data_IF_880515501078
#
_entry.id   IF_880515501078
#
_cell.length_a   1.000
_cell.length_b   1.000
_cell.length_c   1.000
_cell.angle_alpha   90.00
_cell.angle_beta   90.00
_cell.angle_gamma   90.00
#
_symmetry.space_group_name_H-M   'P 1'
#
loop_
_entity.id
_entity.type
_entity.pdbx_description
1 polymer ?
#
# COMPACT_ATOMS: atom_id res chain seq x y z
N UNK A 1 -1.18 4.63 -23.16
CA UNK A 1 -2.23 5.67 -23.56
C UNK A 1 -3.76 5.20 -23.40
N UNK A 2 -4.38 4.16 -24.08
CA UNK A 2 -5.66 3.65 -24.10
C UNK A 2 -6.28 3.30 -22.92
N UNK A 3 -5.41 2.90 -22.00
CA UNK A 3 -5.88 2.79 -20.73
C UNK A 3 -6.03 4.06 -19.66
N UNK A 4 -4.76 5.11 -19.37
CA UNK A 4 -4.66 5.98 -19.71
C UNK A 4 -6.10 7.37 -19.38
N UNK A 5 -6.38 7.37 -21.00
CA UNK A 5 -7.06 7.69 -21.82
C UNK A 5 -8.95 7.36 -21.19
N UNK A 6 -9.04 6.11 -21.10
CA UNK A 6 -10.38 5.92 -20.13
C UNK A 6 -10.25 5.83 -18.88
N UNK A 7 -9.22 5.49 -17.93
CA UNK A 7 -9.52 6.47 -16.67
C UNK A 7 -9.54 7.90 -16.57
N UNK A 8 -8.84 8.63 -17.70
CA UNK A 8 -9.12 9.83 -17.44
C UNK A 8 -10.64 10.55 -17.57
N UNK A 9 -11.09 9.52 -18.71
CA UNK A 9 -12.58 10.36 -19.10
C UNK A 9 -13.61 9.79 -18.01
N UNK A 10 -13.19 8.54 -17.35
CA UNK A 10 -14.12 8.07 -16.18
C UNK A 10 -14.30 9.87 -15.28
N UNK A 11 -13.22 10.02 -14.81
CA UNK A 11 -12.89 11.07 -13.36
C UNK A 11 -13.51 12.13 -14.25
N UNK A 12 -13.26 12.71 -15.49
CA UNK A 12 -13.79 13.81 -16.25
C UNK A 12 -15.10 13.98 -16.02
N UNK A 13 -15.55 13.09 -16.13
CA UNK A 13 -17.48 12.65 -15.66
C UNK A 13 -18.00 13.42 -14.55
N UNK A 14 -17.01 13.18 -13.52
CA UNK A 14 -17.22 13.88 -12.31
C UNK A 14 -17.04 15.45 -11.65
N UNK A 15 -17.71 15.84 -10.64
CA UNK A 15 -17.03 17.26 -10.36
C UNK A 15 -15.95 18.22 -9.65
N UNK A 16 -14.83 17.18 -10.98
CA UNK A 16 -13.59 17.89 -10.16
C UNK A 16 -13.08 18.74 -11.12
N UNK A 17 -12.08 19.21 -10.83
CA UNK A 17 -11.45 20.41 -11.46
C UNK A 17 -10.51 19.76 -12.31
N UNK A 18 -9.58 20.14 -13.43
CA UNK A 18 -8.50 19.27 -14.51
C UNK A 18 -7.04 18.70 -13.72
N UNK A 19 -7.21 19.73 -12.69
CA UNK A 19 -5.80 19.63 -11.66
C UNK A 19 -6.02 18.19 -10.88
N UNK A 20 -7.02 18.02 -9.92
CA UNK A 20 -7.51 16.78 -9.11
C UNK A 20 -7.77 15.94 -10.28
N UNK A 21 -8.40 15.70 -11.25
CA UNK A 21 -8.70 14.59 -12.03
C UNK A 21 -6.95 13.81 -12.62
N UNK A 22 -5.98 14.76 -13.10
CA UNK A 22 -4.38 14.29 -13.15
C UNK A 22 -3.97 13.60 -11.89
N UNK A 23 -4.11 14.43 -10.89
CA UNK A 23 -3.58 14.24 -8.97
C UNK A 23 -4.00 12.43 -8.86
N UNK A 24 -5.51 12.64 -8.90
CA UNK A 24 -6.25 11.18 -8.54
C UNK A 24 -5.91 10.23 -9.45
N UNK A 25 -5.59 10.22 -10.46
CA UNK A 25 -5.21 9.59 -12.12
C UNK A 25 -3.80 8.85 -10.81
N UNK A 26 -2.89 9.83 -10.70
CA UNK A 26 -1.18 9.88 -10.56
C UNK A 26 -1.17 9.08 -9.36
N UNK A 27 -1.99 9.36 -8.07
CA UNK A 27 -2.16 8.95 -6.64
C UNK A 27 -2.22 7.54 -6.80
N UNK A 28 -3.22 6.93 -7.36
CA UNK A 28 -4.05 5.77 -7.63
C UNK A 28 -2.72 4.71 -8.59
N UNK A 29 -2.98 5.53 -9.08
CA UNK A 29 -1.34 4.62 -10.39
C UNK A 29 -0.08 4.29 -9.24
N UNK A 30 0.32 5.35 -9.22
CA UNK A 30 1.54 5.12 -7.77
C UNK A 30 1.28 4.26 -6.49
N UNK A 31 0.47 4.80 -6.28
CA UNK A 31 0.02 3.55 -5.09
C UNK A 31 -0.10 2.29 -5.55
N UNK A 32 -0.94 1.71 -6.57
CA UNK A 32 -0.79 0.30 -7.32
C UNK A 32 0.75 -0.28 -7.44
N UNK A 33 1.00 0.41 -8.26
CA UNK A 33 2.43 0.58 -8.38
C UNK A 33 3.65 0.58 -7.26
N UNK A 34 3.10 0.68 -6.24
CA UNK A 34 4.38 0.64 -5.00
C UNK A 34 4.23 -0.18 -4.44
N UNK A 35 2.71 -0.47 -4.46
CA UNK A 35 2.42 -2.20 -3.97
C UNK A 35 2.88 -3.31 -4.64
N UNK A 36 2.65 -3.39 -6.02
CA UNK A 36 3.09 -4.63 -6.72
C UNK A 36 4.81 -4.61 -6.76
N UNK A 37 5.38 -2.99 -6.74
CA UNK A 37 7.28 -3.18 -6.16
C UNK A 37 7.62 -4.12 -5.04
N UNK A 38 6.92 -3.56 -3.81
CA UNK A 38 7.09 -4.52 -2.77
C UNK A 38 7.12 -5.89 -2.94
N UNK A 39 5.45 -6.27 -3.24
CA UNK A 39 6.01 -7.38 -3.68
C UNK A 39 6.43 -8.14 -4.47
N UNK A 40 7.26 -7.95 -5.75
CA UNK A 40 8.74 -8.02 -6.40
C UNK A 40 9.90 -8.48 -5.73
N UNK A 41 10.24 -6.96 -4.80
CA UNK A 41 11.29 -7.31 -3.52
C UNK A 41 11.20 -8.15 -2.41
N UNK A 42 10.17 -8.74 -1.99
CA UNK A 42 9.21 -9.61 -1.73
C UNK A 42 10.06 -11.33 -2.27
N UNK A 43 9.10 -11.25 -2.94
CA UNK A 43 9.62 -12.49 -3.93
C UNK A 43 10.98 -12.55 -4.54
N UNK A 44 11.95 -11.39 -5.32
CA UNK A 44 13.10 -11.59 -5.21
C UNK A 44 13.74 -12.07 -3.97
N UNK A 45 13.49 -11.64 -2.78
CA UNK A 45 14.22 -11.61 -1.70
C UNK A 45 14.42 -13.34 -1.04
N UNK A 46 13.21 -13.51 -0.63
CA UNK A 46 13.01 -15.26 -1.15
C UNK A 46 13.46 -15.95 -2.24
N UNK A 47 13.70 -15.55 -3.32
CA UNK A 47 14.70 -16.11 -4.64
C UNK A 47 15.90 -16.20 -4.22
N UNK A 48 16.64 -15.15 -3.48
CA UNK A 48 18.02 -15.06 -3.40
C UNK A 48 18.39 -15.83 -1.84
N UNK A 49 17.40 -15.38 -1.29
CA UNK A 49 17.71 -15.98 -0.10
C UNK A 49 17.26 -17.71 0.45
N UNK A 50 16.05 -17.89 -0.41
CA UNK A 50 15.85 -19.49 -0.11
C UNK A 50 14.44 -19.53 0.94
N UNK A 51 14.31 -18.45 1.67
CA UNK A 51 13.80 -18.43 2.60
C UNK A 51 12.43 -17.82 2.83
N UNK A 52 11.46 -18.42 3.16
CA UNK A 52 10.17 -17.96 3.18
C UNK A 52 9.98 -16.86 4.21
N UNK A 53 8.86 -16.07 3.94
CA UNK A 53 8.17 -14.51 5.32
C UNK A 53 9.10 -14.99 6.62
N UNK A 54 7.84 -16.48 6.85
CA UNK A 54 7.94 -17.03 8.15
C UNK A 54 10.17 -16.77 8.23
N UNK A 55 10.52 -17.68 7.83
CA UNK A 55 12.08 -17.93 7.99
C UNK A 55 12.77 -16.31 8.14
N UNK A 56 12.48 -15.50 7.22
CA UNK A 56 13.32 -14.01 7.23
C UNK A 56 12.82 -13.48 8.26
N UNK A 57 11.73 -13.55 8.80
CA UNK A 57 11.63 -12.97 10.31
C UNK A 57 12.05 -13.61 11.17
N UNK A 58 11.96 -14.81 11.68
CA UNK A 58 13.09 -15.82 12.25
C UNK A 58 14.40 -15.44 12.05
N UNK A 59 14.82 -15.26 10.80
CA UNK A 59 16.07 -15.68 11.12
C UNK A 59 16.53 -13.70 10.86
N UNK A 60 16.18 -12.89 11.01
CA UNK A 60 16.28 -11.58 11.22
C UNK A 60 15.85 -11.08 12.96
N UNK A 61 15.41 -12.26 13.58
CA UNK A 61 14.86 -11.70 14.96
C UNK A 61 15.98 -11.92 16.22
N UNK A 62 17.38 -12.28 15.58
CA UNK A 62 18.74 -11.85 16.42
C UNK A 62 19.09 -10.31 15.93
N UNK A 63 18.86 -9.51 14.82
CA UNK A 63 18.78 -8.31 14.64
C UNK A 63 17.66 -7.03 15.03
N UNK A 64 16.50 -8.26 15.40
CA UNK A 64 15.38 -7.19 15.72
C UNK A 64 15.50 -7.34 17.72
N UNK A 65 15.84 -8.02 18.19
CA UNK A 65 16.21 -7.90 19.81
C UNK A 65 16.80 -6.52 19.96
N UNK A 66 17.75 -6.30 19.41
CA UNK A 66 18.08 -4.54 20.02
C UNK A 66 16.89 -3.70 19.98
N UNK A 67 15.80 -3.85 18.73
CA UNK A 67 14.76 -2.92 18.68
C UNK A 67 13.39 -3.03 19.11
N UNK A 68 13.07 -4.79 20.10
CA UNK A 68 12.27 -5.23 20.61
C UNK A 68 13.08 -5.13 22.58
N UNK A 69 14.14 -5.45 22.75
CA UNK A 69 15.07 -5.40 24.20
C UNK A 69 14.71 -3.42 24.65
N UNK A 70 14.60 -2.60 23.39
CA UNK A 70 14.62 -1.38 24.13
C UNK A 70 12.89 -0.82 23.88
N UNK A 71 12.30 -0.31 24.98
CA UNK A 71 11.11 0.05 25.13
C UNK A 71 10.20 0.92 23.89
N UNK A 72 10.89 1.13 23.22
CA UNK A 72 11.12 2.32 21.83
C UNK A 72 9.78 2.33 20.98
N UNK A 73 9.22 1.00 20.68
CA UNK A 73 8.81 0.91 19.47
C UNK A 73 7.36 -0.13 20.55
N UNK A 74 6.57 0.24 21.06
CA UNK A 74 5.90 -0.61 22.36
C UNK A 74 4.51 -1.06 21.49
N UNK A 75 3.90 0.34 20.96
CA UNK A 75 2.83 -0.32 19.88
C UNK A 75 3.02 -1.49 18.55
N UNK A 76 4.17 -1.44 18.40
CA UNK A 76 4.55 -2.15 16.81
C UNK A 76 5.19 -3.16 17.61
N UNK A 77 5.93 -3.80 18.45
CA UNK A 77 5.64 -5.09 19.06
C UNK A 77 4.49 -6.02 19.69
N UNK A 78 3.29 -4.72 20.22
CA UNK A 78 1.96 -5.51 19.79
C UNK A 78 1.59 -5.74 19.20
N UNK A 79 1.31 -5.30 17.83
CA UNK A 79 0.74 -5.60 16.83
C UNK A 79 1.41 -6.95 15.52
N UNK A 80 3.05 -7.23 16.04
CA UNK A 80 3.40 -8.21 15.62
C UNK A 80 3.59 -9.46 16.51
N UNK A 81 3.22 -9.62 17.53
CA UNK A 81 2.53 -11.11 18.27
C UNK A 81 1.51 -11.50 17.77
N UNK A 82 0.46 -10.52 17.08
CA UNK A 82 -0.21 -10.86 16.49
C UNK A 82 -0.32 -11.83 15.05
N UNK A 83 0.07 -13.09 15.39
CA UNK A 83 -0.03 -13.79 13.93
C UNK A 83 -0.85 -13.45 12.77
N UNK A 84 -0.50 -12.93 11.28
CA UNK A 84 -1.77 -12.71 10.32
C UNK A 84 -1.42 -11.97 9.67
N UNK A 85 -0.26 -11.61 9.28
CA UNK A 85 0.11 -10.26 7.93
C UNK A 85 0.43 -10.96 6.77
N UNK A 86 -1.07 -11.05 6.36
CA UNK A 86 -0.90 -11.67 5.11
C UNK A 86 -1.01 -10.44 4.08
N UNK A 87 0.05 -10.23 3.59
CA UNK A 87 0.41 -8.48 3.26
C UNK A 87 0.14 -8.41 2.29
N UNK A 88 -0.22 -9.25 1.18
CA UNK A 88 -0.32 -8.37 -0.38
C UNK A 88 -1.41 -8.05 -0.80
N UNK A 89 -2.43 -9.56 -1.21
CA UNK A 89 -3.63 -9.18 -2.07
C UNK A 89 -4.43 -8.22 -0.67
N UNK A 90 -4.80 -8.27 0.65
CA UNK A 90 -5.23 -7.67 1.67
C UNK A 90 -4.97 -6.05 2.00
N UNK A 91 -3.44 -5.59 1.80
CA UNK A 91 -2.89 -4.48 2.05
C UNK A 91 -3.27 -3.56 0.48
N UNK A 92 -3.39 -3.96 -0.64
CA UNK A 92 -3.68 -3.67 -1.64
C UNK A 92 -5.34 -2.79 -1.60
N UNK A 93 -6.41 -4.16 -1.47
CA UNK A 93 -7.61 -3.85 -1.11
C UNK A 93 -7.64 -2.56 -0.45
N UNK A 94 -7.42 -3.14 0.97
CA UNK A 94 -7.51 -1.83 2.02
C UNK A 94 -6.81 -0.35 1.58
N UNK A 95 -6.08 -0.20 1.12
CA UNK A 95 -5.25 1.02 0.68
C UNK A 95 -6.22 1.76 -0.56
N UNK A 96 -6.36 1.04 -1.47
CA UNK A 96 -6.81 1.45 -2.52
C UNK A 96 -8.49 1.82 -1.83
N UNK A 97 -9.25 0.92 -1.03
CA UNK A 97 -10.11 1.25 -0.65
C UNK A 97 -10.43 2.88 -0.26
N UNK A 98 -9.51 2.78 1.02
CA UNK A 98 -9.21 4.18 1.27
C UNK A 98 -9.40 5.34 0.98
N UNK A 99 -7.91 4.99 -0.25
CA UNK A 99 -8.28 6.36 -1.28
C UNK A 99 -9.24 6.56 -2.02
N UNK A 100 -10.32 5.62 -1.88
CA UNK A 100 -11.61 5.72 -2.67
C UNK A 100 -12.47 6.63 -2.20
N UNK A 101 -12.33 5.99 -0.87
CA UNK A 101 -13.07 6.75 -0.17
C UNK A 101 -12.93 8.26 0.20
N UNK A 102 -11.69 8.28 -0.30
CA UNK A 102 -11.33 9.60 -0.03
C UNK A 102 -11.29 10.80 -1.39
N UNK A 103 -11.31 10.37 -2.20
CA UNK A 103 -11.64 10.51 -3.73
C UNK A 103 -13.00 10.94 -3.67
N UNK A 104 -14.00 10.24 -2.94
CA UNK A 104 -15.12 10.71 -3.11
C UNK A 104 -15.48 11.92 -2.13
N UNK A 105 -15.15 11.78 -1.00
CA UNK A 105 -15.50 12.90 -0.40
C UNK A 105 -14.78 14.30 -0.91
N UNK A 106 -13.88 14.20 -1.60
CA UNK A 106 -13.42 15.14 -2.75
C UNK A 106 -14.38 15.46 -3.70
N UNK A 107 -14.86 14.63 -4.23
CA UNK A 107 -15.59 15.03 -5.06
C UNK A 107 -17.26 15.73 -4.53
N UNK A 108 -17.44 15.35 -3.45
CA UNK A 108 -18.58 15.64 -2.88
C UNK A 108 -18.86 17.36 -2.06
N UNK A 109 -17.27 17.44 -1.59
CA UNK A 109 -16.64 18.59 -1.63
C UNK A 109 -16.87 19.60 -2.56
N UNK A 110 -16.36 19.13 -3.81
CA UNK A 110 -16.79 19.97 -5.04
C UNK A 110 -17.41 20.33 -5.80
N UNK A 111 -18.66 19.30 -5.38
CA UNK A 111 -20.18 19.35 -6.14
C UNK A 111 -21.22 20.55 -4.79
N UNK A 112 -20.84 20.63 -3.78
CA UNK A 112 -21.34 21.49 -2.79
C UNK A 112 -21.49 23.00 -2.90
#
# INVERSE_FOLDING_TARGET
MRYTERVLSDLNGLELIPTQIIHVHLALLGYAQGVAAAVELESQARQDTGMTPEEWMASNEPRTEPIQTAGSYPILSALFDQEGFGLELDLFEFGLARMLDGVESLIEQSGG
#
